data_IF_676199631547
#
_entry.id   IF_676199631547
#
_cell.length_a   1.000
_cell.length_b   1.000
_cell.length_c   1.000
_cell.angle_alpha   90.00
_cell.angle_beta   90.00
_cell.angle_gamma   90.00
#
_symmetry.space_group_name_H-M   'P 1'
#
loop_
_entity.id
_entity.type
_entity.pdbx_description
1 polymer ?
#
# COMPACT_ATOMS: atom_id res chain seq x y z
N UNK A 1 27.76 4.80 -16.58
CA UNK A 1 28.38 3.35 -16.07
C UNK A 1 27.55 2.81 -14.94
N UNK A 2 27.35 3.57 -13.61
CA UNK A 2 26.69 2.67 -12.75
C UNK A 2 25.64 2.38 -13.03
N UNK A 3 24.74 3.83 -13.64
CA UNK A 3 23.17 3.78 -13.38
C UNK A 3 22.87 2.72 -14.58
N UNK A 4 23.60 3.09 -15.89
CA UNK A 4 23.08 2.45 -16.95
C UNK A 4 22.77 0.69 -16.50
N UNK A 5 23.74 0.21 -15.64
CA UNK A 5 24.00 -0.98 -15.76
C UNK A 5 23.35 -1.49 -14.66
N UNK A 6 22.67 -0.68 -13.65
CA UNK A 6 21.77 -0.60 -12.67
C UNK A 6 20.30 -1.37 -13.48
N UNK A 7 20.24 -0.25 -14.53
CA UNK A 7 18.77 -0.16 -15.21
C UNK A 7 18.70 -0.96 -16.08
N UNK A 8 19.72 -1.86 -17.12
CA UNK A 8 19.75 -3.14 -17.61
C UNK A 8 19.98 -4.26 -16.22
N UNK A 9 19.91 -4.26 -15.11
CA UNK A 9 20.09 -5.60 -14.34
C UNK A 9 18.45 -5.75 -13.55
N UNK A 10 18.00 -4.44 -13.45
CA UNK A 10 16.30 -4.22 -13.48
C UNK A 10 15.39 -4.83 -14.57
N UNK A 11 15.85 -4.45 -15.68
CA UNK A 11 15.00 -4.93 -16.78
C UNK A 11 15.40 -6.48 -17.48
N UNK A 12 16.78 -6.81 -16.94
CA UNK A 12 17.01 -8.09 -17.67
C UNK A 12 15.98 -9.40 -16.06
N UNK A 13 16.00 -8.69 -14.65
CA UNK A 13 15.67 -9.63 -13.59
C UNK A 13 13.78 -9.07 -13.07
N UNK A 14 13.85 -7.80 -13.38
CA UNK A 14 11.91 -7.37 -12.51
C UNK A 14 10.77 -7.39 -13.85
N UNK A 15 9.95 -8.21 -13.97
CA UNK A 15 8.84 -8.22 -14.20
C UNK A 15 8.35 -6.29 -15.11
N UNK A 16 8.10 -6.31 -16.65
CA UNK A 16 7.92 -4.77 -16.86
C UNK A 16 6.61 -4.90 -16.76
N UNK A 17 6.13 -4.45 -15.79
CA UNK A 17 4.50 -3.85 -15.15
C UNK A 17 4.36 -2.91 -14.92
N UNK A 18 5.85 -1.69 -15.31
CA UNK A 18 5.58 -0.42 -14.82
C UNK A 18 6.33 0.21 -16.02
N UNK A 19 6.86 1.60 -16.14
CA UNK A 19 7.13 2.35 -17.56
C UNK A 19 7.82 3.42 -16.52
N UNK A 20 8.92 2.78 -16.49
CA UNK A 20 9.94 4.10 -15.41
C UNK A 20 11.02 5.29 -15.93
N UNK A 21 11.05 5.80 -15.01
CA UNK A 21 11.74 7.25 -15.63
C UNK A 21 13.45 6.61 -15.24
N UNK A 22 14.03 6.87 -16.56
CA UNK A 22 15.68 6.16 -16.66
C UNK A 22 16.48 7.68 -15.43
N UNK A 23 15.65 7.23 -13.90
CA UNK A 23 16.45 7.43 -13.14
C UNK A 23 16.63 6.22 -11.71
N UNK A 24 18.24 6.39 -11.27
CA UNK A 24 18.47 5.33 -10.14
C UNK A 24 18.48 6.44 -8.80
N UNK A 25 17.45 6.17 -8.08
CA UNK A 25 17.48 7.07 -6.48
C UNK A 25 18.15 6.09 -5.55
N UNK A 26 19.36 6.40 -4.86
CA UNK A 26 20.01 5.80 -3.93
C UNK A 26 19.61 6.65 -2.82
N UNK A 27 19.01 7.87 -2.29
CA UNK A 27 19.24 8.49 -1.04
C UNK A 27 18.01 9.32 -1.19
N UNK A 28 17.64 9.15 -0.11
CA UNK A 28 15.72 10.15 0.28
C UNK A 28 15.88 10.48 1.93
N UNK A 29 16.21 12.21 1.88
CA UNK A 29 15.87 13.05 3.36
C UNK A 29 14.71 13.86 3.16
N UNK A 30 13.85 13.50 3.76
CA UNK A 30 12.99 14.95 3.70
C UNK A 30 12.10 15.14 2.17
N UNK A 31 11.92 16.08 1.70
CA UNK A 31 11.20 15.95 0.41
C UNK A 31 12.16 16.17 -0.79
N UNK A 32 13.91 15.61 -0.57
CA UNK A 32 14.75 15.54 -1.56
C UNK A 32 15.39 13.92 -1.62
N UNK A 33 15.36 13.89 -2.46
CA UNK A 33 16.34 12.37 -3.67
C UNK A 33 17.18 12.84 -4.04
N UNK A 34 18.51 11.98 -4.22
CA UNK A 34 19.52 11.70 -5.00
C UNK A 34 19.75 10.62 -5.81
N UNK A 35 19.78 10.91 -6.81
CA UNK A 35 20.19 9.54 -8.06
C UNK A 35 22.08 9.18 -7.61
N UNK A 36 21.66 8.26 -8.33
CA UNK A 36 23.58 7.40 -8.28
C UNK A 36 24.11 8.59 -8.92
N UNK A 37 23.72 9.64 -9.42
CA UNK A 37 24.93 10.40 -10.06
C UNK A 37 25.35 11.40 -8.95
N UNK A 38 24.71 11.41 -7.75
CA UNK A 38 24.41 13.02 -6.77
C UNK A 38 23.99 13.75 -7.25
N UNK A 39 23.14 13.75 -8.57
CA UNK A 39 22.10 14.85 -8.48
C UNK A 39 20.82 14.42 -7.67
N UNK A 40 20.72 15.74 -7.06
CA UNK A 40 19.55 16.26 -6.02
C UNK A 40 17.86 16.50 -7.16
N UNK A 41 16.94 15.95 -6.63
CA UNK A 41 15.71 16.52 -7.16
C UNK A 41 14.87 16.71 -6.01
N UNK A 42 13.76 17.63 -6.10
CA UNK A 42 12.29 17.91 -5.30
C UNK A 42 11.59 16.91 -5.63
N UNK A 43 11.40 16.13 -4.79
CA UNK A 43 10.69 14.59 -4.58
C UNK A 43 9.08 15.40 -4.48
N UNK A 44 8.15 16.10 -5.90
CA UNK A 44 7.20 16.06 -5.57
C UNK A 44 5.74 14.90 -6.21
N UNK A 45 6.37 13.88 -5.96
CA UNK A 45 5.35 12.76 -5.93
C UNK A 45 5.62 12.07 -4.80
N UNK A 46 6.19 12.20 -3.99
CA UNK A 46 6.12 11.18 -2.49
C UNK A 46 5.56 9.83 -2.65
N UNK A 47 6.46 9.38 -3.59
CA UNK A 47 5.68 7.80 -3.79
C UNK A 47 4.74 7.22 -4.21
N UNK A 48 3.65 8.28 -4.67
CA UNK A 48 2.28 8.64 -5.30
C UNK A 48 1.84 8.34 -3.53
N UNK A 49 1.92 9.79 -2.85
CA UNK A 49 1.45 10.15 -1.59
C UNK A 49 2.02 9.35 -0.39
N UNK A 50 2.45 8.17 -0.23
CA UNK A 50 3.49 7.48 0.64
C UNK A 50 4.00 8.12 1.56
N UNK A 51 5.10 8.90 1.45
CA UNK A 51 6.21 9.55 1.58
C UNK A 51 5.55 10.58 2.46
N UNK A 52 4.52 11.12 3.31
CA UNK A 52 4.12 12.06 3.86
C UNK A 52 4.57 13.17 4.36
N UNK A 53 5.69 12.17 5.50
CA UNK A 53 6.37 12.79 6.40
C UNK A 53 8.26 12.97 5.87
N UNK A 54 8.07 12.73 4.80
CA UNK A 54 9.14 13.03 3.61
C UNK A 54 10.14 11.62 3.99
N UNK A 55 11.35 11.80 2.87
CA UNK A 55 11.85 10.25 2.86
C UNK A 55 12.94 10.38 4.54
N UNK A 56 13.07 8.71 4.80
CA UNK A 56 13.97 8.62 5.83
C UNK A 56 13.67 9.65 7.43
N UNK A 57 12.44 9.64 7.43
CA UNK A 57 12.06 10.70 8.63
C UNK A 57 12.58 10.08 10.14
N UNK A 58 13.85 11.43 10.62
CA UNK A 58 14.25 10.19 11.78
C UNK A 58 13.13 9.66 12.99
N UNK A 59 12.80 10.37 13.26
CA UNK A 59 11.78 9.57 14.40
C UNK A 59 11.13 8.46 13.85
N UNK A 60 11.02 7.78 12.44
CA UNK A 60 10.21 6.67 12.14
C UNK A 60 11.34 5.91 12.09
N UNK A 61 12.25 5.91 11.38
CA UNK A 61 13.87 5.58 11.18
C UNK A 61 14.20 4.60 13.17
N UNK A 62 13.87 5.61 13.68
CA UNK A 62 14.39 5.52 15.03
C UNK A 62 13.48 3.95 15.87
N UNK A 63 11.88 4.71 15.30
CA UNK A 63 11.16 4.01 15.97
C UNK A 63 10.82 2.31 15.39
N UNK A 64 11.51 2.38 13.93
CA UNK A 64 11.57 0.67 13.40
C UNK A 64 12.57 0.24 13.82
N UNK A 65 13.87 0.73 13.90
CA UNK A 65 14.97 0.32 14.38
C UNK A 65 15.31 -0.43 16.20
N UNK A 66 14.52 0.24 16.90
CA UNK A 66 14.04 0.06 18.38
C UNK A 66 12.94 -1.57 18.19
N UNK A 67 12.27 -1.07 17.39
CA UNK A 67 11.21 -2.71 17.62
C UNK A 67 11.94 -3.66 16.75
N UNK A 68 12.48 -3.48 15.78
CA UNK A 68 13.09 -4.57 15.43
C UNK A 68 14.03 -5.38 16.48
N UNK A 69 15.07 -4.61 17.18
CA UNK A 69 15.63 -5.31 18.14
C UNK A 69 15.05 -6.22 19.10
N UNK A 70 14.07 -5.90 19.21
CA UNK A 70 12.55 -5.86 20.30
C UNK A 70 11.95 -7.12 19.47
N UNK A 71 11.06 -7.06 19.06
CA UNK A 71 10.29 -8.23 18.12
C UNK A 71 9.77 -7.38 16.54
N UNK A 72 10.25 -8.73 15.98
CA UNK A 72 9.56 -8.54 13.92
C UNK A 72 8.01 -8.97 14.08
N UNK A 73 7.72 -10.04 14.04
CA UNK A 73 6.46 -10.56 13.59
C UNK A 73 6.28 -12.51 14.47
N UNK A 74 5.24 -12.34 14.75
CA UNK A 74 4.44 -13.38 15.42
C UNK A 74 3.01 -13.88 15.22
N UNK A 75 2.53 -13.96 13.85
CA UNK A 75 1.71 -13.87 13.16
C UNK A 75 0.47 -13.41 14.40
N UNK A 76 -0.82 -13.41 13.71
CA UNK A 76 -1.91 -12.83 14.64
C UNK A 76 -1.87 -13.68 15.95
N UNK A 77 -1.52 -14.57 16.19
CA UNK A 77 -1.90 -15.79 17.16
C UNK A 77 -1.83 -15.21 18.62
N UNK A 78 -0.72 -14.09 18.63
CA UNK A 78 -0.29 -13.28 19.89
C UNK A 78 -0.68 -11.71 20.22
N UNK A 79 -0.72 -11.03 20.75
CA UNK A 79 -0.91 -9.73 21.02
C UNK A 79 0.61 -9.06 21.20
N UNK A 80 0.56 -8.20 20.47
CA UNK A 80 1.86 -7.19 20.43
C UNK A 80 0.98 -5.73 20.86
N UNK A 81 2.14 -5.22 21.56
CA UNK A 81 2.31 -3.83 22.52
C UNK A 81 1.90 -2.50 21.35
N UNK A 82 2.91 -2.97 20.23
CA UNK A 82 2.65 -1.39 19.59
C UNK A 82 0.72 -1.91 18.27
N UNK A 83 1.19 -3.30 18.17
CA UNK A 83 -0.71 -3.32 17.62
C UNK A 83 -2.02 -2.88 18.31
N UNK A 84 -1.73 -2.95 19.03
CA UNK A 84 -2.76 -2.44 20.61
C UNK A 84 -2.51 -1.13 20.41
N UNK A 85 -1.90 -0.47 20.84
CA UNK A 85 -1.17 1.21 20.85
C UNK A 85 -1.93 1.70 19.85
N UNK A 86 -1.46 0.94 18.54
CA UNK A 86 -1.97 1.88 17.65
C UNK A 86 -3.55 1.90 17.31
N UNK A 87 -4.36 0.42 17.61
CA UNK A 87 -5.45 0.49 17.57
C UNK A 87 -6.11 1.39 17.95
N UNK A 88 -5.67 1.47 19.33
CA UNK A 88 -6.27 2.27 20.44
C UNK A 88 -6.29 3.58 20.09
N UNK A 89 -5.08 4.18 19.43
CA UNK A 89 -5.04 5.82 19.15
C UNK A 89 -6.03 5.81 17.67
N UNK A 90 -6.12 4.66 16.74
CA UNK A 90 -6.89 5.07 15.35
C UNK A 90 -8.33 5.42 16.02
N UNK A 91 -9.07 4.28 16.72
CA UNK A 91 -10.51 4.44 17.34
C UNK A 91 -10.56 5.57 17.94
N UNK A 92 -10.03 5.60 19.02
CA UNK A 92 -9.99 6.96 19.78
C UNK A 92 -10.07 8.20 19.26
N UNK A 93 -9.68 8.46 17.56
CA UNK A 93 -9.48 9.52 16.53
C UNK A 93 -10.28 9.40 15.69
N UNK A 94 -11.06 8.42 15.64
CA UNK A 94 -12.33 8.19 14.15
C UNK A 94 -13.16 8.27 14.67
N UNK A 95 -14.66 7.76 13.37
CA UNK A 95 -15.60 6.97 13.73
C UNK A 95 -15.45 5.65 13.91
N UNK A 96 -14.42 5.13 13.75
CA UNK A 96 -14.79 3.83 13.75
C UNK A 96 -14.30 2.77 15.67
N UNK A 97 -15.08 1.69 15.89
CA UNK A 97 -14.82 0.88 17.25
C UNK A 97 -13.90 0.50 16.81
N UNK A 98 -13.63 -0.35 16.16
CA UNK A 98 -12.14 -1.07 16.12
C UNK A 98 -11.53 -1.48 14.58
N UNK A 99 -10.45 -2.14 14.39
CA UNK A 99 -9.42 -1.81 13.48
C UNK A 99 -9.12 -3.25 13.25
N UNK A 100 -8.99 -3.30 11.75
CA UNK A 100 -8.09 -4.84 10.62
C UNK A 100 -7.20 -3.80 10.23
N UNK A 101 -5.76 -4.54 10.54
CA UNK A 101 -4.30 -4.56 9.74
C UNK A 101 -4.36 -5.34 8.85
N UNK A 102 -3.51 -5.22 7.73
CA UNK A 102 -3.50 -5.48 6.67
C UNK A 102 -2.10 -4.85 6.06
N UNK A 103 -0.90 -4.98 4.97
CA UNK A 103 -0.32 -4.68 4.29
C UNK A 103 -0.37 -3.33 3.12
N UNK A 104 -1.70 -3.53 2.37
CA UNK A 104 -2.03 -3.08 1.48
C UNK A 104 -3.08 -2.81 1.22
N UNK A 105 -2.98 -1.20 0.56
CA UNK A 105 -4.90 -0.91 -0.05
C UNK A 105 -5.46 -1.50 -0.15
N UNK A 106 -5.00 -2.70 -1.62
CA UNK A 106 -5.87 -3.89 -2.52
C UNK A 106 -6.48 -4.57 -0.86
N UNK A 107 -5.19 -5.09 -0.45
CA UNK A 107 -6.14 -5.88 1.15
C UNK A 107 -7.01 -5.49 2.08
N UNK A 108 -6.66 -3.55 2.25
CA UNK A 108 -7.92 -3.17 2.71
C UNK A 108 -9.05 -3.55 2.23
N UNK A 109 -9.45 -2.99 0.67
CA UNK A 109 -10.41 -2.84 0.24
C UNK A 109 -11.47 -4.22 0.15
N UNK A 110 -10.15 -5.18 -0.25
CA UNK A 110 -10.75 -7.06 -0.12
C UNK A 110 -11.34 -7.13 1.27
N UNK A 111 -10.67 -6.60 2.32
CA UNK A 111 -11.58 -7.15 3.88
C UNK A 111 -12.79 -6.50 3.84
N UNK A 112 -12.83 -5.23 3.24
CA UNK A 112 -13.98 -4.22 3.31
C UNK A 112 -15.02 -4.78 2.63
N UNK A 113 -14.69 -5.00 1.41
CA UNK A 113 -15.22 -6.26 0.26
C UNK A 113 -16.50 -7.29 0.78
N UNK A 114 -15.56 -8.03 1.68
CA UNK A 114 -15.43 -9.27 2.50
C UNK A 114 -16.50 -9.02 3.59
N UNK A 115 -16.24 -7.97 4.64
CA UNK A 115 -16.94 -7.41 5.27
C UNK A 115 -18.16 -6.83 4.70
N UNK A 116 -18.44 -6.21 4.28
CA UNK A 116 -20.13 -5.69 3.65
C UNK A 116 -20.74 -6.93 3.38
N UNK A 117 -20.18 -7.36 2.27
CA UNK A 117 -20.88 -8.62 1.90
C UNK A 117 -21.48 -9.92 2.63
N UNK A 118 -20.10 -9.87 3.90
CA UNK A 118 -21.12 -10.99 4.95
C UNK A 118 -22.04 -10.49 5.88
N UNK A 119 -21.67 -8.76 6.53
CA UNK A 119 -23.00 -8.34 6.83
C UNK A 119 -24.15 -8.29 6.24
N UNK A 120 -24.16 -8.04 4.56
CA UNK A 120 -25.23 -8.08 3.62
C UNK A 120 -26.11 -9.48 4.26
N UNK A 121 -25.23 -10.61 4.04
CA UNK A 121 -25.60 -11.68 3.81
C UNK A 121 -26.67 -12.00 5.11
N UNK A 122 -25.42 -11.91 6.21
CA UNK A 122 -26.11 -12.04 8.04
C UNK A 122 -27.68 -11.44 8.09
N UNK A 123 -27.56 -10.27 7.86
CA UNK A 123 -28.23 -9.05 8.05
C UNK A 123 -29.64 -8.79 6.91
N UNK A 124 -29.44 -8.72 5.53
CA UNK A 124 -30.45 -7.93 4.76
C UNK A 124 -30.71 -8.59 4.21
N UNK A 125 -30.23 -10.28 3.87
CA UNK A 125 -30.77 -11.27 2.71
C UNK A 125 -29.54 -11.86 2.33
N UNK A 126 -29.55 -12.67 1.74
CA UNK A 126 -28.45 -13.54 1.14
C UNK A 126 -27.90 -13.38 -0.59
N UNK A 127 -28.71 -12.32 -0.57
CA UNK A 127 -29.57 -11.75 -2.16
C UNK A 127 -28.10 -10.59 -2.83
N UNK A 128 -27.88 -9.64 -1.37
CA UNK A 128 -27.55 -8.73 -1.38
C UNK A 128 -25.88 -8.68 -1.24
N UNK A 129 -25.06 -8.79 -2.20
CA UNK A 129 -24.14 -8.68 -2.67
C UNK A 129 -23.28 -7.57 -3.95
N UNK A 130 -24.35 -7.44 -4.40
CA UNK A 130 -23.82 -6.27 -5.16
C UNK A 130 -22.85 -4.97 -4.64
N UNK A 131 -21.79 -4.75 -5.31
CA UNK A 131 -20.77 -3.42 -4.97
C UNK A 131 -21.08 -2.58 -5.96
N UNK A 132 -21.61 -0.99 -5.65
CA UNK A 132 -21.41 0.05 -6.55
C UNK A 132 -20.02 0.78 -6.13
N UNK A 133 -19.26 1.33 -7.55
CA UNK A 133 -17.91 1.62 -7.67
C UNK A 133 -18.17 3.06 -8.51
N UNK A 134 -17.38 3.74 -8.30
CA UNK A 134 -17.32 4.84 -9.35
C UNK A 134 -16.43 4.58 -10.50
N UNK A 135 -17.02 5.45 -11.62
CA UNK A 135 -16.20 5.33 -12.84
C UNK A 135 -14.80 6.15 -12.24
N UNK A 136 -13.39 5.91 -13.12
CA UNK A 136 -12.40 6.30 -12.99
C UNK A 136 -11.47 6.19 -11.49
N UNK A 137 -11.96 5.31 -10.43
CA UNK A 137 -11.85 4.95 -9.33
C UNK A 137 -10.62 4.01 -9.80
N UNK A 138 -10.11 3.50 -8.25
CA UNK A 138 -8.88 2.95 -8.05
C UNK A 138 -8.75 2.46 -6.24
N UNK A 139 -9.52 0.79 -6.67
CA UNK A 139 -9.05 0.28 -5.28
C UNK A 139 -8.58 -1.07 -5.36
N UNK A 140 -7.23 -1.28 -6.45
CA UNK A 140 -6.28 -2.22 -6.39
C UNK A 140 -6.40 -3.29 -7.43
N UNK A 141 -5.49 -4.42 -7.41
CA UNK A 141 -4.72 -5.39 -8.25
C UNK A 141 -5.43 -6.77 -8.13
N UNK A 142 -5.95 -6.62 -6.71
CA UNK A 142 -6.28 -7.95 -6.82
C UNK A 142 -7.73 -8.28 -7.34
N UNK A 143 -8.41 -9.79 -7.80
CA UNK A 143 -8.99 -9.75 -8.41
C UNK A 143 -10.67 -9.06 -8.24
N UNK A 144 -10.99 -9.04 -6.71
CA UNK A 144 -11.96 -8.24 -6.50
C UNK A 144 -12.26 -6.98 -6.68
N UNK A 145 -10.39 -6.68 -6.01
CA UNK A 145 -10.52 -5.09 -6.18
C UNK A 145 -10.10 -4.34 -7.75
N UNK A 146 -9.78 -4.97 -8.79
CA UNK A 146 -9.45 -4.80 -10.06
C UNK A 146 -11.23 -5.28 -10.44
N UNK A 147 -11.94 -5.85 -10.28
CA UNK A 147 -12.89 -5.21 -10.70
C UNK A 147 -13.78 -4.30 -10.25
N UNK A 148 -13.52 -3.94 -8.83
CA UNK A 148 -14.20 -2.77 -8.40
C UNK A 148 -13.33 -1.31 -9.01
N UNK A 149 -12.03 -1.50 -9.32
CA UNK A 149 -11.96 -0.52 -10.23
C UNK A 149 -11.87 0.23 -11.40
N UNK A 150 -12.49 1.36 -11.61
CA UNK A 150 -13.50 1.71 -12.47
C UNK A 150 -13.02 2.11 -13.90
N UNK A 151 -11.91 1.46 -14.22
CA UNK A 151 -11.28 1.78 -15.63
C UNK A 151 -10.73 0.29 -15.99
N UNK A 152 -11.18 0.62 -17.33
CA UNK A 152 -11.22 -0.57 -18.00
C UNK A 152 -10.21 -1.16 -18.29
N UNK A 153 -9.10 -0.36 -18.53
CA UNK A 153 -7.50 -0.32 -18.78
C UNK A 153 -6.97 -1.52 -18.19
N UNK A 154 -7.59 -2.04 -16.67
CA UNK A 154 -7.41 -2.66 -15.80
C UNK A 154 -7.96 -3.76 -15.74
N UNK A 155 -9.09 -4.10 -16.87
CA UNK A 155 -9.90 -5.35 -16.97
C UNK A 155 -9.64 -6.21 -17.84
N UNK A 156 -9.06 -5.66 -18.59
CA UNK A 156 -8.50 -6.08 -20.25
C UNK A 156 -7.85 -7.51 -20.02
N UNK A 157 -8.24 -9.35 -20.41
CA UNK A 157 -7.59 -10.24 -20.16
C UNK A 157 -7.30 -10.34 -18.90
N UNK A 158 -8.22 -10.46 -17.92
CA UNK A 158 -8.31 -10.96 -16.47
C UNK A 158 -10.32 -11.31 -16.34
N UNK A 159 -10.96 -11.16 -17.30
CA UNK A 159 -12.62 -11.75 -17.15
C UNK A 159 -12.33 -13.18 -16.99
N UNK A 160 -13.36 -13.93 -16.45
CA UNK A 160 -14.54 -12.88 -15.92
C UNK A 160 -14.17 -12.25 -14.69
N UNK A 161 -14.72 -11.14 -14.26
CA UNK A 161 -14.43 -10.02 -13.28
C UNK A 161 -15.21 -9.75 -12.73
#
# INVERSE_FOLDING_TARGET
MQTEELIRQADENIMGTYKRFPVVLVKGSGMKVWDSTGKEYLDMVAGIAVCSLGHSHPTVVAAIKEQLDKLTHVSNLYYTEPQIRLAKLLTDNSFADEVFFCNSGAEANEAAIKLARKYAHDHLGGDKYELLTMRNSFHGRTLATIAATGQEKFHKGFEPL
#
